data_IF_019091188686
#
_entry.id   IF_019091188686
#
_cell.length_a   1.000
_cell.length_b   1.000
_cell.length_c   1.000
_cell.angle_alpha   90.00
_cell.angle_beta   90.00
_cell.angle_gamma   90.00
#
_symmetry.space_group_name_H-M   'P 1'
#
loop_
_entity.id
_entity.type
_entity.pdbx_description
1 polymer ?
#
# COMPACT_ATOMS: atom_id res chain seq x y z
N UNK A 1 -11.21 -8.25 13.30
CA UNK A 1 -10.43 -7.88 11.94
C UNK A 1 -8.73 -7.58 12.31
N UNK A 2 -8.56 -8.37 11.52
CA UNK A 2 -6.81 -8.21 10.64
C UNK A 2 -6.99 -8.13 9.81
N UNK A 3 -5.79 -7.40 9.19
CA UNK A 3 -5.69 -6.96 7.41
C UNK A 3 -4.32 -7.46 7.53
N UNK A 4 -4.15 -8.45 6.65
CA UNK A 4 -2.84 -8.63 6.03
C UNK A 4 -2.16 -9.10 4.84
N UNK A 5 -1.01 -8.88 4.89
CA UNK A 5 -0.23 -8.91 3.30
C UNK A 5 1.19 -9.70 3.07
N UNK A 6 0.77 -10.38 1.96
CA UNK A 6 2.10 -11.58 1.90
C UNK A 6 3.13 -10.29 0.89
N UNK A 7 3.05 -8.93 0.93
CA UNK A 7 3.57 -8.49 -0.80
C UNK A 7 4.46 -7.23 0.62
N UNK A 8 4.60 -7.07 1.60
CA UNK A 8 4.85 -6.48 2.45
C UNK A 8 4.54 -6.36 3.94
N UNK A 9 5.31 -6.75 5.13
CA UNK A 9 5.11 -6.49 6.91
C UNK A 9 4.37 -4.57 6.92
N UNK A 10 3.31 -4.96 8.02
CA UNK A 10 2.93 -3.68 8.49
C UNK A 10 4.40 -2.99 9.18
N UNK A 11 4.69 -1.72 8.74
CA UNK A 11 5.64 -0.54 9.14
C UNK A 11 6.87 -1.04 8.57
N UNK A 12 7.18 -1.65 7.46
CA UNK A 12 7.81 -2.17 6.58
C UNK A 12 8.19 -1.25 5.04
N UNK A 13 9.50 -0.65 4.67
CA UNK A 13 9.09 0.10 3.17
C UNK A 13 7.99 -0.38 2.58
N UNK A 14 7.50 0.55 1.30
CA UNK A 14 6.79 -0.76 0.52
C UNK A 14 7.61 -1.02 -0.50
N UNK A 15 7.37 -2.27 -1.28
CA UNK A 15 8.56 -2.57 -2.73
C UNK A 15 8.18 -1.23 -4.11
N UNK A 16 9.03 -1.77 -4.37
CA UNK A 16 8.96 -0.60 -5.42
C UNK A 16 7.83 -0.96 -6.72
N UNK A 17 7.79 -2.27 -6.79
CA UNK A 17 7.02 -3.01 -7.52
C UNK A 17 5.49 -2.79 -7.38
N UNK A 18 5.17 -2.04 -5.82
CA UNK A 18 3.87 -1.72 -5.52
C UNK A 18 3.76 -0.02 -5.60
N UNK A 19 4.75 0.07 -5.68
CA UNK A 19 4.86 1.93 -5.70
C UNK A 19 4.51 2.99 -7.09
N UNK A 20 4.08 3.66 -7.11
CA UNK A 20 4.23 4.65 -7.92
C UNK A 20 5.59 5.13 -8.91
N UNK A 21 6.79 4.66 -7.78
CA UNK A 21 7.70 5.25 -8.38
C UNK A 21 8.93 4.98 -7.60
N UNK A 22 10.22 4.33 -8.01
CA UNK A 22 11.33 3.50 -7.78
C UNK A 22 12.74 5.19 -7.21
N UNK A 23 13.19 5.12 -6.49
CA UNK A 23 14.58 5.75 -6.35
C UNK A 23 15.40 5.36 -7.92
N UNK A 24 16.04 6.23 -8.44
CA UNK A 24 17.00 6.53 -9.53
C UNK A 24 18.01 7.38 -9.12
N UNK A 25 19.28 7.15 -9.72
CA UNK A 25 20.11 7.30 -9.11
C UNK A 25 20.96 9.33 -9.99
N UNK A 26 20.13 9.71 -10.63
CA UNK A 26 20.61 10.43 -11.76
C UNK A 26 19.08 11.24 -11.81
N UNK A 27 18.00 11.15 -11.48
CA UNK A 27 17.06 11.71 -11.58
C UNK A 27 16.12 11.48 -10.07
N UNK A 28 15.54 12.43 -9.69
CA UNK A 28 14.61 12.49 -8.19
C UNK A 28 13.45 11.48 -8.19
N UNK A 29 13.16 10.76 -9.48
CA UNK A 29 12.44 9.15 -8.99
C UNK A 29 12.27 8.81 -10.51
N UNK A 30 12.35 7.36 -10.88
CA UNK A 30 11.74 6.70 -12.28
C UNK A 30 10.49 6.27 -11.73
N UNK A 31 9.55 5.65 -13.28
CA UNK A 31 8.01 5.35 -12.83
C UNK A 31 8.59 4.10 -12.62
N UNK A 32 7.45 3.34 -11.42
CA UNK A 32 7.88 2.05 -11.28
C UNK A 32 6.23 1.25 -11.49
N UNK A 33 6.38 -0.31 -11.11
CA UNK A 33 5.23 -0.94 -11.51
C UNK A 33 3.98 -0.58 -11.59
N UNK A 34 3.63 0.33 -10.44
CA UNK A 34 2.19 0.76 -9.97
C UNK A 34 1.50 -0.53 -9.47
N UNK A 35 1.93 -1.64 -9.26
CA UNK A 35 0.82 -2.57 -8.75
C UNK A 35 -0.12 -2.59 -7.19
N UNK A 36 -1.04 -3.10 -7.21
CA UNK A 36 -1.62 -3.13 -6.24
C UNK A 36 -1.15 -4.38 -5.34
N UNK A 37 -0.84 -4.17 -4.21
CA UNK A 37 -0.14 -5.16 -2.97
C UNK A 37 -0.88 -5.90 -2.96
N UNK A 38 -0.83 -7.61 -2.20
CA UNK A 38 -1.79 -8.35 -2.17
C UNK A 38 -2.58 -7.91 -0.46
N UNK A 39 -3.79 -8.04 -0.36
CA UNK A 39 -4.37 -7.54 0.51
C UNK A 39 -5.22 -8.46 1.18
N UNK A 40 -5.51 -9.19 2.27
CA UNK A 40 -6.40 -10.73 2.96
C UNK A 40 -6.69 -9.83 4.29
N UNK A 41 -7.85 -10.17 4.81
CA UNK A 41 -8.14 -10.07 6.44
C UNK A 41 -8.96 -11.03 6.91
N UNK A 42 -8.88 -11.46 8.15
CA UNK A 42 -9.01 -12.34 8.93
C UNK A 42 -10.24 -11.93 9.91
N UNK A 43 -10.90 -12.50 10.48
CA UNK A 43 -11.68 -12.23 11.98
C UNK A 43 -12.69 -11.32 11.47
N UNK A 44 -13.56 -10.93 10.24
CA UNK A 44 -14.64 -9.88 10.37
C UNK A 44 -15.68 -9.79 11.15
N UNK A 45 -16.28 -8.91 11.85
CA UNK A 45 -17.26 -8.63 12.29
C UNK A 45 -18.66 -9.28 11.70
N UNK A 46 -19.58 -10.20 12.82
CA UNK A 46 -20.69 -9.99 12.52
C UNK A 46 -21.40 -9.19 11.86
N UNK A 47 -21.91 -9.36 11.20
CA UNK A 47 -23.12 -8.31 10.81
C UNK A 47 -22.33 -7.49 9.24
N UNK A 48 -21.21 -7.53 8.78
CA UNK A 48 -20.09 -6.68 7.94
C UNK A 48 -20.66 -7.19 6.38
N UNK A 49 -21.42 -6.02 5.99
CA UNK A 49 -22.28 -6.03 4.51
C UNK A 49 -21.63 -6.00 3.40
N UNK A 50 -20.48 -4.89 3.63
CA UNK A 50 -19.35 -4.39 2.44
C UNK A 50 -18.22 -3.77 3.43
N UNK A 51 -16.69 -4.00 2.49
CA UNK A 51 -15.30 -2.80 2.87
C UNK A 51 -15.70 -2.34 1.64
N UNK A 52 -14.77 -1.50 2.13
CA UNK A 52 -14.21 0.03 1.80
C UNK A 52 -12.57 -0.11 1.83
N UNK A 53 -11.89 0.03 1.07
CA UNK A 53 -10.21 -0.30 1.24
C UNK A 53 -9.70 1.80 0.57
N UNK A 54 -9.06 1.95 1.80
CA UNK A 54 -8.13 3.36 1.48
C UNK A 54 -6.70 3.03 1.66
N UNK A 55 -6.04 3.76 0.90
CA UNK A 55 -4.26 4.31 0.56
C UNK A 55 -4.04 5.40 1.18
N UNK A 56 -3.43 5.65 1.91
CA UNK A 56 -3.69 7.50 2.17
C UNK A 56 -2.04 7.80 2.56
N UNK A 57 -1.77 8.33 2.17
CA UNK A 57 -0.17 9.05 2.42
C UNK A 57 -0.54 10.46 3.06
N UNK A 58 -0.43 10.59 4.46
CA UNK A 58 -0.67 11.90 5.26
C UNK A 58 0.41 12.90 5.34
N UNK A 59 1.75 12.21 4.73
CA UNK A 59 2.87 13.24 4.12
C UNK A 59 2.79 14.21 3.69
N UNK A 60 2.39 13.50 2.39
CA UNK A 60 2.57 14.41 0.88
C UNK A 60 2.04 16.05 1.60
N UNK A 61 2.83 17.04 1.13
CA UNK A 61 2.53 18.39 1.30
C UNK A 61 1.73 18.81 0.03
N UNK A 62 0.12 18.57 0.12
CA UNK A 62 -0.69 19.25 -0.93
C UNK A 62 -1.44 20.93 -0.67
N UNK A 63 -0.66 21.62 -0.13
CA UNK A 63 -1.04 22.77 -0.02
C UNK A 63 -0.01 23.86 -1.28
#
# INVERSE_FOLDING_TARGET
MLLMSGSFAHGLPIPAEFAFGRLDPEAPMALSDNRNPHLAWREVPAGTRSFALLCVDTEVPTV
#
